data_IF_880836140452
#
_entry.id   IF_880836140452
#
_cell.length_a   1.000
_cell.length_b   1.000
_cell.length_c   1.000
_cell.angle_alpha   90.00
_cell.angle_beta   90.00
_cell.angle_gamma   90.00
#
_symmetry.space_group_name_H-M   'P 1'
#
loop_
_entity.id
_entity.type
_entity.pdbx_description
1 polymer ?
#
# COMPACT_ATOMS: atom_id res chain seq x y z
N UNK A 1 32.27 -4.81 -0.93
CA UNK A 1 32.66 -5.53 -0.20
C UNK A 1 32.69 -5.03 0.92
N UNK A 2 32.12 -5.19 2.42
CA UNK A 2 32.28 -6.00 3.71
C UNK A 2 30.88 -6.40 4.19
N UNK A 3 30.88 -8.15 3.48
CA UNK A 3 29.90 -8.71 4.90
C UNK A 3 30.14 -8.04 6.08
N UNK A 4 29.66 -7.73 7.61
CA UNK A 4 29.55 -8.06 8.79
C UNK A 4 28.18 -9.06 9.01
N UNK A 5 28.36 -10.34 9.71
CA UNK A 5 27.82 -11.09 9.99
C UNK A 5 27.34 -10.77 11.39
N UNK A 6 26.04 -9.74 11.85
CA UNK A 6 25.93 -9.22 13.32
C UNK A 6 25.24 -10.65 13.06
N UNK A 7 25.69 -11.81 14.26
CA UNK A 7 25.25 -12.43 15.39
C UNK A 7 24.75 -12.08 16.04
N UNK A 8 23.40 -10.93 16.70
CA UNK A 8 23.36 -10.49 17.65
C UNK A 8 21.94 -11.45 18.30
N UNK A 9 22.40 -11.92 19.16
CA UNK A 9 21.11 -12.82 20.03
C UNK A 9 19.93 -12.08 20.02
N UNK A 10 18.61 -12.06 19.18
CA UNK A 10 17.83 -11.75 19.45
C UNK A 10 17.11 -11.56 20.94
N UNK A 11 16.96 -11.23 21.60
CA UNK A 11 16.20 -11.50 22.83
C UNK A 11 14.99 -11.18 22.74
N UNK A 12 14.09 -12.21 22.40
CA UNK A 12 13.07 -12.35 22.19
C UNK A 12 12.26 -11.93 23.25
N UNK A 13 11.54 -10.69 23.36
CA UNK A 13 10.35 -10.55 24.44
C UNK A 13 9.41 -11.14 24.17
N UNK A 14 9.38 -12.43 25.04
CA UNK A 14 8.49 -13.78 25.38
C UNK A 14 7.28 -13.20 24.64
N UNK A 15 6.83 -13.93 23.14
CA UNK A 15 5.47 -13.57 23.07
C UNK A 15 4.32 -13.47 23.74
N UNK A 16 3.65 -13.50 23.78
CA UNK A 16 2.20 -13.47 24.53
C UNK A 16 1.98 -14.22 24.80
N UNK A 17 1.99 -15.31 26.16
CA UNK A 17 1.32 -16.04 26.08
C UNK A 17 0.52 -16.88 25.70
N UNK A 18 -0.07 -16.66 24.51
CA UNK A 18 -1.39 -17.39 24.08
C UNK A 18 -0.62 -17.68 23.43
N UNK A 19 -1.77 -19.46 22.54
CA UNK A 19 -1.14 -20.79 21.75
C UNK A 19 -1.01 -19.79 20.79
N UNK A 20 -0.62 -20.31 19.58
CA UNK A 20 -0.17 -19.53 18.22
C UNK A 20 -1.57 -20.13 17.74
N UNK A 21 -2.25 -21.28 17.85
CA UNK A 21 -3.21 -21.04 17.42
C UNK A 21 -4.67 -19.85 17.78
N UNK A 22 -4.25 -19.87 19.00
CA UNK A 22 -5.50 -18.49 19.58
C UNK A 22 -4.64 -17.13 18.58
N UNK A 23 -3.17 -16.96 18.53
CA UNK A 23 -3.32 -15.79 17.21
C UNK A 23 -3.27 -15.91 16.26
N UNK A 24 -3.58 -17.16 15.36
CA UNK A 24 -3.57 -17.42 14.16
C UNK A 24 -5.13 -17.31 13.77
N UNK A 25 -6.14 -17.71 14.93
CA UNK A 25 -7.45 -17.34 15.18
C UNK A 25 -8.09 -16.25 15.35
N UNK A 26 -7.28 -15.71 16.04
CA UNK A 26 -6.97 -13.69 16.49
C UNK A 26 -7.16 -12.81 14.96
N UNK A 27 -6.45 -13.10 14.40
CA UNK A 27 -5.71 -12.88 13.07
C UNK A 27 -7.34 -11.80 12.22
N UNK A 28 -7.99 -12.55 12.48
CA UNK A 28 -9.12 -12.19 11.55
C UNK A 28 -10.34 -12.07 12.32
N UNK A 29 -10.45 -12.08 13.54
CA UNK A 29 -11.60 -11.88 14.15
C UNK A 29 -11.37 -10.24 14.62
N UNK A 30 -12.79 -9.95 14.61
CA UNK A 30 -12.86 -8.35 14.16
C UNK A 30 -13.95 -8.01 15.63
N UNK A 31 -13.13 -7.11 16.57
CA UNK A 31 -14.13 -6.44 17.39
C UNK A 31 -13.64 -4.98 17.57
N UNK A 32 -13.85 -3.77 17.93
CA UNK A 32 -14.03 -2.51 18.26
C UNK A 32 -12.78 -2.81 19.08
N UNK A 33 -11.65 -2.22 18.75
CA UNK A 33 -9.69 -1.89 19.43
C UNK A 33 -10.47 -1.08 20.22
N UNK A 34 -10.24 -0.96 21.36
CA UNK A 34 -9.94 -0.55 22.35
C UNK A 34 -8.70 -0.14 22.57
N UNK A 35 -8.11 1.00 22.54
CA UNK A 35 -6.51 1.21 22.32
C UNK A 35 -6.26 1.22 24.17
N UNK A 36 -5.41 0.75 24.17
CA UNK A 36 -4.71 0.16 25.15
C UNK A 36 -3.37 1.09 25.37
N UNK A 37 -2.63 1.41 24.91
CA UNK A 37 -1.88 2.47 24.91
C UNK A 37 -1.90 3.82 23.61
N UNK A 38 -1.14 5.10 24.06
CA UNK A 38 -1.21 6.03 23.13
C UNK A 38 -0.85 5.61 21.30
N UNK A 39 -0.26 4.41 21.52
CA UNK A 39 0.27 3.93 20.46
C UNK A 39 -0.50 2.90 19.82
N UNK A 40 -2.11 2.87 20.46
CA UNK A 40 -2.65 1.96 19.44
C UNK A 40 -4.30 2.73 19.39
N UNK A 41 -3.85 4.45 20.06
CA UNK A 41 -5.26 5.08 19.02
C UNK A 41 -5.59 5.71 18.02
N UNK A 42 -4.70 5.35 16.95
CA UNK A 42 -4.27 5.49 15.44
C UNK A 42 -5.54 4.20 14.84
N UNK A 43 -5.96 3.18 16.01
CA UNK A 43 -6.47 2.02 15.44
C UNK A 43 -8.60 2.26 14.15
N UNK A 44 -7.80 2.82 13.95
CA UNK A 44 -9.62 3.22 12.97
C UNK A 44 -9.74 2.15 12.42
N UNK A 45 -11.06 1.41 12.78
CA UNK A 45 -11.38 0.31 11.89
C UNK A 45 -11.98 0.59 10.27
N UNK A 46 -11.56 -0.18 9.26
CA UNK A 46 -12.37 0.26 8.18
C UNK A 46 -14.11 -0.36 8.30
N UNK A 47 -14.49 -1.09 9.40
CA UNK A 47 -15.59 -1.26 9.81
C UNK A 47 -16.50 -0.35 10.44
N UNK A 48 -18.15 -0.20 9.82
CA UNK A 48 -18.77 0.20 10.88
C UNK A 48 -18.62 0.08 12.30
N UNK A 49 -18.93 1.24 13.05
CA UNK A 49 -18.84 0.90 15.04
C UNK A 49 -20.11 -0.10 15.51
N UNK A 50 -19.66 -1.09 16.20
CA UNK A 50 -19.95 -2.27 16.59
C UNK A 50 -20.55 -3.20 15.80
N UNK A 51 -20.02 -3.39 14.44
CA UNK A 51 -19.76 -4.41 14.07
C UNK A 51 -18.51 -5.35 14.67
N UNK A 52 -19.22 -6.92 14.59
CA UNK A 52 -18.31 -7.83 15.71
C UNK A 52 -18.28 -8.94 14.07
N UNK A 53 -16.99 -9.37 13.75
CA UNK A 53 -16.70 -10.53 13.04
C UNK A 53 -16.02 -11.36 13.68
N UNK A 54 -16.31 -12.93 14.03
CA UNK A 54 -15.90 -13.71 14.80
C UNK A 54 -15.74 -15.09 13.74
N UNK A 55 -14.45 -14.99 13.00
CA UNK A 55 -14.48 -16.20 11.99
C UNK A 55 -13.07 -16.69 12.04
N UNK A 56 -13.01 -18.10 12.10
CA UNK A 56 -12.20 -18.85 12.71
C UNK A 56 -11.28 -19.16 11.11
N UNK A 57 -10.41 -18.03 10.97
CA UNK A 57 -9.76 -18.23 9.30
C UNK A 57 -8.94 -20.11 9.59
N UNK A 58 -8.90 -21.01 10.38
CA UNK A 58 -8.22 -21.98 10.41
C UNK A 58 -9.08 -23.24 10.07
N UNK A 59 -10.10 -22.54 10.55
CA UNK A 59 -11.51 -23.73 9.87
C UNK A 59 -12.24 -23.48 8.69
N UNK A 60 -12.21 -22.32 8.69
CA UNK A 60 -12.97 -22.17 7.06
C UNK A 60 -11.78 -21.69 6.21
N UNK A 61 -10.28 -21.97 6.16
CA UNK A 61 -9.81 -22.10 4.84
C UNK A 61 -9.38 -23.37 4.56
N UNK A 62 -10.56 -23.49 3.25
CA UNK A 62 -9.76 -24.29 1.83
C UNK A 62 -8.60 -24.33 1.76
N UNK A 63 -7.70 -25.61 2.12
CA UNK A 63 -6.47 -25.34 1.84
C UNK A 63 -5.89 -26.65 1.30
N UNK A 64 -5.98 -26.60 -0.39
CA UNK A 64 -6.09 -27.23 -1.13
C UNK A 64 -4.57 -28.12 -0.91
N UNK A 65 -4.14 -29.26 -1.31
CA UNK A 65 -2.82 -29.74 -1.69
C UNK A 65 -2.28 -29.40 -2.86
N UNK A 66 -1.38 -28.13 -2.59
CA UNK A 66 -0.54 -27.63 -3.99
C UNK A 66 0.36 -27.40 -3.43
N UNK A 67 1.47 -28.06 -4.19
CA UNK A 67 2.63 -28.22 -4.01
C UNK A 67 2.98 -26.49 -4.45
N UNK A 68 3.87 -25.88 -2.97
CA UNK A 68 3.90 -24.79 -2.93
C UNK A 68 5.36 -24.04 -4.16
N UNK A 69 5.99 -24.95 -4.77
CA UNK A 69 7.28 -25.01 -5.69
C UNK A 69 6.34 -24.66 -6.93
N UNK A 70 4.65 -24.81 -7.24
CA UNK A 70 4.11 -24.89 -8.41
C UNK A 70 3.30 -24.15 -8.51
N UNK A 71 2.96 -22.96 -7.45
CA UNK A 71 2.14 -22.23 -7.32
C UNK A 71 2.65 -20.74 -7.50
N UNK A 72 2.10 -19.82 -7.62
CA UNK A 72 2.39 -18.24 -7.81
C UNK A 72 1.91 -17.66 -6.68
N UNK A 73 2.10 -16.54 -6.28
CA UNK A 73 1.27 -15.39 -5.72
C UNK A 73 1.49 -13.97 -6.78
N UNK A 74 0.44 -13.23 -6.88
CA UNK A 74 0.82 -12.08 -8.00
C UNK A 74 0.77 -10.77 -6.88
N UNK A 75 1.66 -10.29 -7.40
CA UNK A 75 1.62 -8.51 -6.16
C UNK A 75 1.53 -7.47 -7.10
N UNK A 76 0.61 -6.68 -7.09
CA UNK A 76 0.92 -5.21 -7.44
C UNK A 76 1.11 -4.19 -6.67
N UNK A 77 1.99 -3.09 -7.44
CA UNK A 77 2.98 -2.26 -6.66
C UNK A 77 1.76 -1.24 -6.76
N UNK A 78 1.82 -0.18 -5.87
CA UNK A 78 0.89 0.85 -6.09
C UNK A 78 1.55 2.29 -6.64
N UNK A 79 0.76 3.33 -6.40
CA UNK A 79 1.45 4.42 -6.43
C UNK A 79 2.87 4.81 -6.55
N UNK A 80 3.61 5.50 -6.90
CA UNK A 80 4.86 5.39 -7.12
C UNK A 80 5.85 4.41 -7.95
N UNK A 81 5.61 3.82 -8.51
CA UNK A 81 5.91 3.19 -9.70
C UNK A 81 6.40 2.74 -10.88
N UNK A 82 5.74 4.19 -10.91
CA UNK A 82 5.50 4.94 -12.27
C UNK A 82 6.53 5.37 -12.83
N UNK A 83 7.22 5.41 -14.12
CA UNK A 83 8.33 5.70 -14.61
C UNK A 83 7.79 6.58 -16.26
N UNK A 84 8.56 7.48 -16.63
CA UNK A 84 8.40 7.51 -18.55
C UNK A 84 8.81 6.89 -18.96
N UNK A 85 7.99 6.77 -20.12
CA UNK A 85 8.68 4.77 -21.17
C UNK A 85 8.50 3.83 -20.23
N UNK A 86 7.87 3.70 -19.21
CA UNK A 86 6.40 2.60 -19.02
C UNK A 86 5.62 2.43 -20.07
N UNK A 87 5.64 0.67 -20.32
CA UNK A 87 4.74 0.53 -21.14
C UNK A 87 5.49 0.29 -22.52
N UNK A 88 6.36 0.50 -23.17
CA UNK A 88 7.36 0.50 -24.40
C UNK A 88 7.33 -0.71 -24.81
N UNK A 89 7.75 -1.71 -23.77
CA UNK A 89 7.85 -3.00 -24.13
C UNK A 89 6.42 -3.80 -23.85
N UNK A 90 5.92 -2.80 -23.30
CA UNK A 90 4.14 -4.01 -23.46
C UNK A 90 3.65 -3.88 -24.67
N UNK A 91 3.68 -2.63 -25.47
CA UNK A 91 2.78 -2.70 -26.13
C UNK A 91 3.39 -2.98 -27.57
N UNK A 92 4.44 -4.18 -27.98
CA UNK A 92 4.39 -5.24 -28.87
C UNK A 92 4.02 -6.13 -28.47
N UNK A 93 3.38 -6.52 -27.42
CA UNK A 93 1.94 -7.54 -27.66
C UNK A 93 0.96 -6.97 -27.46
N UNK A 94 0.52 -7.56 -28.56
CA UNK A 94 -0.70 -7.05 -28.87
C UNK A 94 -1.54 -7.02 -27.69
N UNK A 95 -2.42 -7.80 -26.81
CA UNK A 95 -3.14 -7.88 -26.15
C UNK A 95 -3.07 -6.72 -24.92
N UNK A 96 -1.74 -6.59 -24.67
CA UNK A 96 -1.18 -5.48 -23.87
C UNK A 96 -1.66 -4.30 -24.52
N UNK A 97 -1.07 -3.80 -25.93
CA UNK A 97 -1.84 -2.80 -26.23
C UNK A 97 -3.52 -2.72 -26.44
N UNK A 98 -4.07 -3.32 -26.62
CA UNK A 98 -5.93 -3.31 -26.15
C UNK A 98 -6.13 -2.95 -25.18
N UNK A 99 -5.39 -3.34 -23.95
CA UNK A 99 -5.73 -3.07 -22.64
C UNK A 99 -5.19 -1.24 -22.42
N UNK A 100 -4.44 -0.80 -23.18
CA UNK A 100 -4.17 0.53 -22.94
C UNK A 100 -4.93 1.14 -23.91
N UNK A 101 -5.39 1.08 -24.87
CA UNK A 101 -6.01 1.36 -26.04
C UNK A 101 -7.87 1.24 -25.04
N UNK A 102 -8.55 0.55 -24.55
CA UNK A 102 -9.61 0.05 -24.40
C UNK A 102 -9.57 1.01 -22.82
N UNK A 103 -8.84 1.21 -21.81
CA UNK A 103 -8.64 2.20 -21.10
C UNK A 103 -8.43 3.33 -21.29
N UNK A 104 -8.16 4.01 -22.58
CA UNK A 104 -8.15 5.41 -22.56
C UNK A 104 -9.35 5.48 -23.18
N UNK A 105 -10.00 4.89 -23.85
CA UNK A 105 -11.42 4.92 -24.19
C UNK A 105 -12.10 4.91 -23.07
N UNK A 106 -12.12 4.58 -21.74
CA UNK A 106 -12.92 4.38 -20.85
C UNK A 106 -12.71 5.68 -19.77
N UNK A 107 -11.15 5.90 -19.86
CA UNK A 107 -10.69 7.37 -18.94
C UNK A 107 -11.06 8.63 -19.89
N UNK A 108 -10.98 8.44 -20.77
CA UNK A 108 -10.93 9.90 -21.83
C UNK A 108 -9.85 10.59 -21.93
N UNK A 109 -8.50 9.74 -21.75
CA UNK A 109 -7.44 10.41 -22.11
C UNK A 109 -6.54 9.11 -22.79
N UNK A 110 -5.26 9.59 -23.30
CA UNK A 110 -4.29 8.59 -23.87
C UNK A 110 -3.27 8.23 -23.28
N UNK A 111 -3.81 7.23 -22.14
CA UNK A 111 -3.08 6.68 -20.86
C UNK A 111 -1.30 6.38 -22.01
N UNK A 112 -1.57 5.75 -22.53
CA UNK A 112 0.07 5.14 -23.35
C UNK A 112 0.83 6.06 -23.61
N UNK A 113 0.70 7.01 -24.26
CA UNK A 113 0.88 8.34 -24.61
C UNK A 113 1.49 8.83 -23.22
N UNK A 114 1.14 8.97 -21.80
CA UNK A 114 1.26 9.64 -20.53
C UNK A 114 2.15 8.69 -20.51
N UNK A 115 2.48 7.39 -20.33
CA UNK A 115 3.63 6.89 -19.88
C UNK A 115 4.44 6.77 -20.34
N UNK A 116 4.32 7.23 -21.75
CA UNK A 116 5.58 6.78 -23.07
C UNK A 116 6.19 7.89 -22.70
N UNK A 117 5.73 9.33 -22.94
CA UNK A 117 6.24 10.59 -23.27
C UNK A 117 6.07 11.55 -22.41
N UNK A 118 5.25 11.01 -21.15
CA UNK A 118 5.19 12.10 -19.94
C UNK A 118 4.32 13.40 -20.66
N UNK A 119 5.00 14.70 -20.15
CA UNK A 119 6.44 14.82 -18.83
C UNK A 119 6.17 13.97 -17.85
N UNK A 120 7.72 13.63 -17.05
CA UNK A 120 7.55 13.34 -15.57
C UNK A 120 6.69 14.11 -14.44
N UNK A 121 6.44 15.48 -14.64
CA UNK A 121 5.34 16.11 -13.91
C UNK A 121 3.46 15.74 -13.95
N UNK A 122 3.61 15.70 -15.31
CA UNK A 122 2.47 14.93 -15.36
C UNK A 122 1.83 13.68 -14.75
N UNK A 123 3.02 12.94 -15.47
CA UNK A 123 2.95 11.18 -15.11
C UNK A 123 3.09 11.18 -13.33
N UNK A 124 3.55 12.21 -12.44
CA UNK A 124 3.71 11.86 -11.43
C UNK A 124 2.78 12.68 -10.57
N UNK A 125 1.44 13.77 -11.07
CA UNK A 125 0.22 14.00 -10.63
C UNK A 125 -0.42 12.98 -10.45
N UNK A 126 -1.33 12.58 -9.59
CA UNK A 126 -1.75 11.35 -8.85
C UNK A 126 -3.24 11.16 -10.02
N UNK A 127 -3.79 12.01 -10.68
CA UNK A 127 -4.73 11.99 -11.32
C UNK A 127 -4.10 11.08 -12.68
N UNK A 128 -3.26 11.27 -13.12
CA UNK A 128 -2.09 10.48 -14.38
C UNK A 128 -2.21 9.16 -13.58
N UNK A 129 -1.26 9.23 -12.52
CA UNK A 129 -0.24 8.18 -11.64
C UNK A 129 -0.65 6.88 -11.79
N UNK A 130 -2.13 7.04 -11.09
CA UNK A 130 -2.67 6.13 -10.88
C UNK A 130 -3.63 5.61 -11.89
N UNK A 131 -4.28 5.52 -12.98
CA UNK A 131 -4.81 5.07 -13.90
C UNK A 131 -3.79 4.25 -14.49
N UNK A 132 -2.15 5.38 -14.73
CA UNK A 132 -1.27 4.69 -15.26
C UNK A 132 -0.47 3.17 -15.07
N UNK A 133 -0.50 3.82 -13.82
CA UNK A 133 -0.12 2.53 -12.80
C UNK A 133 -0.61 1.55 -12.94
N UNK A 134 -1.80 1.17 -12.60
CA UNK A 134 -3.01 0.11 -12.86
C UNK A 134 -2.77 -0.22 -14.32
N UNK A 135 -3.15 0.31 -15.33
CA UNK A 135 -3.05 -0.05 -16.70
C UNK A 135 -1.80 -0.79 -17.16
N UNK A 136 -1.04 -0.06 -16.84
CA UNK A 136 0.53 -0.62 -17.14
C UNK A 136 0.93 -1.97 -16.68
N UNK A 137 0.43 -1.77 -15.50
CA UNK A 137 0.36 -3.07 -14.60
C UNK A 137 -0.79 -4.61 -15.09
N UNK A 138 -1.67 -4.10 -15.43
CA UNK A 138 -2.50 -5.05 -16.36
C UNK A 138 -1.74 -5.74 -17.81
N UNK A 139 -1.45 -4.56 -18.31
CA UNK A 139 -0.95 -4.92 -19.78
C UNK A 139 0.58 -5.62 -19.03
N UNK A 140 1.37 -5.71 -18.01
CA UNK A 140 2.27 -6.33 -17.91
C UNK A 140 2.02 -7.98 -17.61
N UNK A 141 0.53 -7.89 -17.12
CA UNK A 141 0.24 -9.68 -17.17
C UNK A 141 0.12 -10.22 -18.22
N UNK A 142 -0.09 -9.61 -19.14
CA UNK A 142 -0.39 -10.52 -20.85
C UNK A 142 0.74 -10.11 -21.09
N UNK A 143 2.03 -9.69 -20.98
CA UNK A 143 3.24 -10.55 -20.76
C UNK A 143 3.97 -11.51 -19.87
N UNK A 144 3.31 -11.36 -18.89
CA UNK A 144 3.68 -12.77 -17.78
C UNK A 144 2.81 -13.68 -18.57
N UNK A 145 1.71 -13.78 -19.01
CA UNK A 145 1.04 -14.79 -19.25
C UNK A 145 2.01 -15.65 -20.57
N UNK A 146 2.55 -14.59 -21.65
CA UNK A 146 3.07 -15.17 -22.93
C UNK A 146 4.59 -16.21 -22.29
N UNK A 147 5.54 -15.18 -21.27
CA UNK A 147 6.51 -15.68 -21.07
C UNK A 147 6.33 -17.11 -20.11
N UNK A 148 5.37 -16.90 -18.98
CA UNK A 148 5.34 -17.88 -18.14
C UNK A 148 3.60 -18.15 -17.66
N UNK A 149 3.22 -18.58 -18.82
CA UNK A 149 1.73 -19.02 -18.16
C UNK A 149 1.14 -20.06 -17.16
N UNK A 150 2.33 -20.92 -16.87
CA UNK A 150 1.65 -21.69 -15.36
C UNK A 150 1.90 -20.50 -14.22
N UNK A 151 2.78 -19.09 -14.47
CA UNK A 151 2.39 -18.26 -13.05
C UNK A 151 1.20 -17.70 -12.99
N UNK A 152 0.21 -17.33 -14.27
CA UNK A 152 -1.25 -16.82 -14.09
C UNK A 152 -1.56 -18.00 -13.68
N UNK A 153 -2.17 -19.60 -14.53
CA UNK A 153 -3.15 -20.68 -14.24
C UNK A 153 -2.85 -20.94 -12.61
N UNK A 154 -1.84 -21.18 -12.71
CA UNK A 154 -1.39 -21.85 -10.70
C UNK A 154 -1.18 -20.41 -9.68
N UNK A 155 -1.51 -19.41 -9.99
CA UNK A 155 -1.93 -18.56 -9.26
C UNK A 155 -2.90 -18.91 -8.20
N UNK A 156 -2.61 -18.79 -6.88
CA UNK A 156 -3.63 -18.95 -5.85
C UNK A 156 -3.79 -17.96 -4.87
N UNK A 157 -3.40 -17.00 -5.11
CA UNK A 157 -3.53 -15.84 -4.36
C UNK A 157 -2.94 -14.26 -4.95
N UNK A 158 -4.07 -13.33 -5.02
CA UNK A 158 -2.84 -12.22 -5.29
C UNK A 158 -3.47 -11.11 -4.14
N UNK A 159 -2.52 -10.01 -4.06
CA UNK A 159 -2.56 -8.80 -3.53
C UNK A 159 -1.97 -7.71 -3.96
N UNK A 160 -2.19 -6.51 -3.56
CA UNK A 160 -1.67 -5.11 -3.85
C UNK A 160 -1.23 -4.27 -3.15
N UNK A 161 -0.16 -3.39 -3.44
CA UNK A 161 -0.24 -2.02 -1.69
C UNK A 161 -0.81 -0.65 -2.61
N UNK A 162 -1.75 -0.47 -1.72
CA UNK A 162 -2.52 0.74 -1.37
C UNK A 162 -3.29 0.58 -3.23
N UNK A 163 -2.85 1.52 -3.88
CA UNK A 163 -3.48 1.56 -5.47
C UNK A 163 -3.64 0.27 -6.18
N UNK A 164 -2.52 -0.75 -6.21
CA UNK A 164 -2.36 -2.05 -6.43
C UNK A 164 -3.63 -2.86 -5.99
N UNK A 165 -4.24 -2.66 -4.85
CA UNK A 165 -5.23 -3.67 -4.07
C UNK A 165 -6.23 -3.60 -5.47
N UNK A 166 -6.68 -2.50 -5.86
CA UNK A 166 -7.88 -2.23 -7.37
C UNK A 166 -7.14 -3.28 -8.04
N UNK A 167 -5.82 -3.15 -8.34
CA UNK A 167 -5.37 -4.23 -9.77
C UNK A 167 -5.53 -5.39 -9.40
N UNK A 168 -5.14 -5.81 -7.89
CA UNK A 168 -5.35 -7.17 -7.65
C UNK A 168 -6.72 -7.56 -7.60
N UNK A 169 -7.76 -6.50 -7.38
CA UNK A 169 -9.19 -6.89 -7.46
C UNK A 169 -9.58 -7.03 -8.86
N UNK A 170 -9.33 -6.21 -9.80
CA UNK A 170 -9.64 -6.47 -11.35
C UNK A 170 -8.57 -8.03 -11.96
N UNK A 171 -7.91 -8.33 -11.16
CA UNK A 171 -7.29 -9.15 -12.14
C UNK A 171 -7.90 -10.31 -11.62
N UNK A 172 -8.04 -10.57 -10.38
CA UNK A 172 -8.88 -11.49 -9.23
C UNK A 172 -10.27 -11.77 -10.09
N UNK A 173 -10.52 -11.15 -11.08
CA UNK A 173 -12.22 -10.50 -11.31
C UNK A 173 -13.44 -9.93 -10.54
N UNK A 174 -12.98 -9.89 -9.43
CA UNK A 174 -13.79 -9.45 -8.85
C UNK A 174 -14.82 -8.05 -8.54
N UNK A 175 -13.76 -7.11 -9.42
CA UNK A 175 -14.94 -5.83 -9.89
C UNK A 175 -14.05 -6.07 -11.46
N UNK A 176 -15.16 -5.26 -12.63
CA UNK A 176 -15.09 -5.55 -13.63
C UNK A 176 -13.85 -4.71 -14.30
N UNK A 177 -13.07 -4.96 -15.36
CA UNK A 177 -12.01 -3.64 -15.72
C UNK A 177 -12.68 -2.49 -15.92
N UNK A 178 -13.59 -2.03 -16.36
CA UNK A 178 -13.93 -0.76 -16.56
C UNK A 178 -14.78 -0.39 -15.32
N UNK A 179 -15.23 -1.07 -15.14
CA UNK A 179 -15.84 -0.20 -13.22
C UNK A 179 -14.31 -0.36 -12.51
N UNK A 180 -13.30 -0.91 -12.57
CA UNK A 180 -12.18 -0.73 -11.45
C UNK A 180 -11.50 0.95 -11.84
N UNK A 181 -11.37 0.97 -13.67
CA UNK A 181 -10.37 2.13 -14.20
C UNK A 181 -11.95 3.19 -13.39
N UNK A 182 -12.44 3.22 -13.73
CA UNK A 182 -13.92 4.29 -13.10
C UNK A 182 -13.71 4.52 -12.06
N UNK A 183 -13.17 3.78 -10.87
CA UNK A 183 -12.74 3.54 -9.10
C UNK A 183 -11.65 4.31 -9.36
N UNK A 184 -10.71 3.71 -10.31
CA UNK A 184 -9.33 4.57 -10.17
C UNK A 184 -9.59 5.85 -10.25
N UNK A 185 -9.89 6.29 -11.33
CA UNK A 185 -10.43 7.71 -11.48
C UNK A 185 -10.82 8.93 -10.60
N UNK A 186 -11.63 8.35 -10.43
CA UNK A 186 -12.56 8.94 -8.89
C UNK A 186 -11.51 9.02 -7.57
N UNK A 187 -11.13 7.79 -7.39
CA UNK A 187 -9.94 7.84 -6.45
C UNK A 187 -9.11 8.84 -6.41
N UNK A 188 -8.29 8.53 -7.51
CA UNK A 188 -7.18 9.79 -8.17
C UNK A 188 -7.34 11.33 -8.53
N UNK A 189 -8.81 11.48 -9.20
CA UNK A 189 -9.24 12.76 -8.77
C UNK A 189 -9.49 13.34 -7.48
N UNK A 190 -10.35 12.67 -6.06
CA UNK A 190 -10.31 12.93 -5.33
C UNK A 190 -9.26 13.14 -4.14
N UNK A 191 -8.37 12.12 -4.32
CA UNK A 191 -6.91 12.63 -3.42
C UNK A 191 -6.23 13.70 -4.44
N UNK A 192 -6.45 13.73 -5.45
CA UNK A 192 -5.66 15.40 -6.26
C UNK A 192 -6.39 16.62 -5.43
N UNK A 193 -7.67 16.26 -5.37
CA UNK A 193 -8.45 17.82 -5.05
C UNK A 193 -8.32 17.89 -3.81
N UNK A 194 -7.83 16.62 -2.68
CA UNK A 194 -7.37 17.01 -0.82
C UNK A 194 -5.88 17.01 -1.15
N UNK A 195 -5.19 17.02 -2.26
CA UNK A 195 -3.81 17.47 -1.58
C UNK A 195 -3.16 18.77 -2.17
N UNK A 196 -4.16 18.81 -3.05
CA UNK A 196 -4.38 20.38 -3.32
C UNK A 196 -4.96 21.90 -2.35
N UNK A 197 -6.37 21.11 -1.81
CA UNK A 197 -6.75 21.61 -0.80
C UNK A 197 -6.14 22.11 0.56
N UNK A 198 -5.37 20.97 0.90
CA UNK A 198 -3.99 20.74 2.21
C UNK A 198 -2.86 20.48 1.88
N UNK A 199 -2.03 21.14 2.17
CA UNK A 199 -0.94 20.86 1.89
C UNK A 199 0.48 20.20 3.06
N UNK A 200 0.24 18.44 2.54
CA UNK A 200 1.09 17.84 3.07
C UNK A 200 2.20 16.78 2.48
N UNK A 201 2.65 15.96 3.45
CA UNK A 201 3.50 15.18 2.53
C UNK A 201 3.66 13.66 3.30
N UNK A 202 4.72 12.79 3.21
CA UNK A 202 4.76 11.59 3.68
C UNK A 202 6.79 11.44 3.55
N UNK A 203 6.74 10.56 4.98
CA UNK A 203 8.09 10.60 5.02
C UNK A 203 8.29 8.90 5.82
N UNK A 204 9.15 8.26 4.85
CA UNK A 204 9.69 7.22 5.28
C UNK A 204 10.54 6.73 6.53
N UNK A 205 10.13 6.08 7.44
CA UNK A 205 10.89 6.18 8.89
C UNK A 205 11.32 4.94 9.53
N UNK A 206 12.98 4.75 9.67
CA UNK A 206 13.52 3.63 9.87
C UNK A 206 13.46 3.60 10.80
N UNK A 207 13.10 3.06 11.84
CA UNK A 207 13.11 2.54 13.36
C UNK A 207 13.80 1.45 13.95
N UNK A 208 14.14 1.28 15.43
CA UNK A 208 14.45 0.22 16.05
C UNK A 208 13.46 -0.43 16.74
N UNK A 209 13.39 -1.46 17.17
CA UNK A 209 12.46 -2.52 18.07
C UNK A 209 11.74 -1.53 19.25
N UNK A 210 12.59 -0.96 20.05
CA UNK A 210 11.76 0.28 21.16
C UNK A 210 11.94 1.45 20.67
N UNK A 211 11.52 1.76 19.21
CA UNK A 211 11.44 3.43 19.00
C UNK A 211 10.01 3.82 18.81
N UNK A 212 9.63 4.73 19.64
CA UNK A 212 8.06 5.39 19.73
C UNK A 212 7.65 5.92 19.08
N UNK A 213 7.55 5.83 17.58
CA UNK A 213 7.63 6.41 15.89
C UNK A 213 5.81 6.78 16.53
N UNK A 214 5.05 5.70 17.13
CA UNK A 214 3.28 6.66 17.19
C UNK A 214 3.33 7.97 18.45
N UNK A 215 4.20 7.87 19.28
CA UNK A 215 4.46 8.85 20.20
C UNK A 215 5.24 10.38 19.52
N UNK A 216 5.98 9.46 18.53
CA UNK A 216 6.79 10.96 17.87
C UNK A 216 5.98 11.58 16.91
N UNK A 217 4.28 10.94 16.50
CA UNK A 217 3.54 11.77 15.76
C UNK A 217 2.68 12.71 16.38
N UNK A 218 2.18 11.81 17.61
CA UNK A 218 1.33 12.64 18.79
C UNK A 218 2.06 14.11 19.10
N UNK A 219 3.42 13.86 19.38
CA UNK A 219 4.01 15.02 19.88
C UNK A 219 3.74 16.12 18.75
N UNK A 220 4.45 15.48 17.31
CA UNK A 220 4.41 16.46 16.15
C UNK A 220 3.49 17.27 15.85
N UNK A 221 1.84 16.23 16.27
CA UNK A 221 1.08 16.69 16.43
C UNK A 221 0.29 18.33 17.44
N UNK A 222 0.69 17.72 18.52
CA UNK A 222 0.71 18.63 19.93
C UNK A 222 1.27 20.00 19.75
N UNK A 223 2.40 19.90 19.00
CA UNK A 223 3.47 20.88 18.98
C UNK A 223 3.06 21.62 17.75
N UNK A 224 2.29 21.21 16.71
CA UNK A 224 1.76 21.63 15.61
C UNK A 224 0.53 22.58 15.83
N UNK A 225 -0.65 22.07 16.78
CA UNK A 225 -1.75 22.82 17.67
C UNK A 225 -1.11 24.29 18.05
N UNK A 226 -0.17 23.91 19.15
CA UNK A 226 0.57 24.68 19.88
C UNK A 226 0.62 26.39 18.97
N UNK A 227 1.58 25.96 17.80
CA UNK A 227 1.62 27.14 17.08
C UNK A 227 0.70 27.65 15.94
N UNK A 228 -0.88 27.41 16.17
CA UNK A 228 -2.18 27.44 15.04
C UNK A 228 -1.89 26.85 13.64
N UNK A 229 -1.40 25.71 13.40
CA UNK A 229 -1.09 25.11 12.24
C UNK A 229 -2.50 24.65 11.61
N UNK A 230 -2.96 25.16 10.82
CA UNK A 230 -4.13 24.62 10.29
C UNK A 230 -4.56 23.51 9.91
N UNK A 231 -3.94 22.67 9.35
CA UNK A 231 -3.86 20.99 9.49
C UNK A 231 -3.02 20.61 10.74
N UNK A 232 -2.83 20.20 11.48
CA UNK A 232 -2.09 19.96 12.37
C UNK A 232 -1.50 18.19 12.33
N UNK A 233 -2.38 17.44 11.67
CA UNK A 233 -2.07 15.98 11.49
C UNK A 233 -0.61 15.37 11.19
N UNK A 234 -0.44 14.41 12.16
CA UNK A 234 0.85 13.60 11.93
C UNK A 234 0.41 11.81 12.11
N UNK A 235 0.66 11.38 11.57
CA UNK A 235 -0.15 10.09 11.62
C UNK A 235 1.12 8.59 10.90
N UNK A 236 1.08 7.19 11.35
CA UNK A 236 1.60 6.55 10.39
C UNK A 236 0.26 6.02 9.58
N UNK A 237 1.32 6.13 8.16
CA UNK A 237 0.25 6.31 7.51
C UNK A 237 0.31 4.55 6.40
N UNK A 238 1.76 4.28 6.51
CA UNK A 238 1.88 2.33 6.28
C UNK A 238 2.49 1.91 7.01
N UNK A 239 2.71 0.81 7.38
CA UNK A 239 3.60 -0.57 7.90
C UNK A 239 3.89 -1.44 6.86
N UNK A 240 5.52 -0.97 6.75
CA UNK A 240 6.21 -1.86 5.27
C UNK A 240 6.65 -3.25 5.73
N UNK A 241 7.54 -2.87 6.83
CA UNK A 241 8.22 -3.77 7.25
C UNK A 241 8.52 -3.75 8.89
N UNK A 242 9.33 -4.60 9.88
CA UNK A 242 9.29 -4.42 10.75
C UNK A 242 10.18 -3.18 11.35
N UNK A 243 10.65 -2.91 10.49
CA UNK A 243 11.82 -1.60 11.12
C UNK A 243 11.86 -0.27 9.94
N UNK A 244 10.39 -0.51 9.18
CA UNK A 244 10.09 0.65 8.22
C UNK A 244 8.60 1.05 8.48
N UNK A 245 8.54 2.16 8.46
CA UNK A 245 7.08 2.53 8.24
C UNK A 245 7.17 3.71 7.59
N UNK A 246 5.84 4.46 6.90
CA UNK A 246 5.45 5.64 6.57
C UNK A 246 4.85 6.61 7.49
N UNK A 247 5.09 7.59 7.30
CA UNK A 247 4.40 8.86 8.20
C UNK A 247 3.96 9.91 7.38
N UNK A 248 2.76 10.12 7.21
CA UNK A 248 2.31 11.20 6.49
C UNK A 248 1.68 12.53 7.30
N UNK A 249 1.59 13.53 6.92
CA UNK A 249 1.18 14.55 7.79
C UNK A 249 1.04 16.02 6.83
N UNK A 250 1.43 17.08 7.87
CA UNK A 250 1.52 18.78 7.42
C UNK A 250 3.07 18.46 7.38
N UNK A 251 3.83 19.38 6.61
CA UNK A 251 5.08 19.91 6.18
C UNK A 251 5.52 20.00 7.76
N UNK A 252 4.82 20.74 8.39
CA UNK A 252 5.21 21.47 9.62
C UNK A 252 5.57 20.26 10.85
N UNK A 253 4.73 19.12 10.90
CA UNK A 253 5.07 18.30 11.27
C UNK A 253 6.08 17.44 11.21
N UNK A 254 6.05 17.32 9.82
CA UNK A 254 7.35 16.58 8.89
C UNK A 254 8.57 16.91 9.75
N UNK A 255 8.74 18.45 9.52
CA UNK A 255 9.80 18.78 9.92
C UNK A 255 10.37 18.79 11.15
N UNK A 256 8.91 18.81 12.00
CA UNK A 256 9.42 18.38 13.28
C UNK A 256 10.04 17.14 13.51
N UNK A 257 9.03 16.10 12.99
CA UNK A 257 9.58 14.67 13.44
C UNK A 257 11.58 14.47 13.40
N UNK A 258 11.73 15.76 11.89
CA UNK A 258 13.22 15.32 10.97
C UNK A 258 14.12 15.91 12.35
N UNK A 259 13.49 16.93 12.55
CA UNK A 259 14.41 17.75 13.84
C UNK A 259 14.71 16.92 15.03
N UNK A 260 13.67 16.14 15.82
CA UNK A 260 13.54 15.48 16.86
C UNK A 260 14.19 14.33 16.55
N UNK A 261 14.16 13.77 15.51
CA UNK A 261 13.72 12.40 15.60
C UNK A 261 15.20 11.59 16.17
N UNK A 262 16.17 12.53 16.36
CA UNK A 262 17.15 11.78 18.02
C UNK A 262 16.53 11.65 19.07
N UNK A 263 15.51 12.36 19.64
CA UNK A 263 15.09 12.20 20.77
C UNK A 263 13.75 10.96 20.69
N UNK A 264 13.85 10.35 19.91
CA UNK A 264 12.57 9.35 19.59
C UNK A 264 13.75 7.59 19.20
N UNK A 265 15.20 8.06 19.30
CA UNK A 265 16.02 6.76 19.38
C UNK A 265 16.42 6.64 20.94
N UNK A 266 15.97 5.45 21.28
CA UNK A 266 16.45 4.87 22.29
C UNK A 266 18.16 5.29 22.82
#
# INVERSE_FOLDING_TARGET
>A
MLLRRLTGRYFCTKPPSGNVTELLEGAATFEDIKPKSPDDEWSTLPYLKGTSFRQSQAAKSVRPKRDPRTTSIILFPGQGAQFVGMGRNLVKIPSAKDIFDLASEILKFDVLKVCLEGPVEKLNSTRYCQPAVVVASLAALEKLKEERPAAIEECIATAGFSLGEITALIFAGSIPFDQGLKLVQVRAEAMQLASDAAAGGMATVLYGPDSKVGQACLKAKEWCVERGVESPECLIANYLYPHCKVVAGSMKALEFLEANAKNFRP
#
